data_IF_129685021670
#
_entry.id   IF_129685021670
#
_cell.length_a   1.000
_cell.length_b   1.000
_cell.length_c   1.000
_cell.angle_alpha   90.00
_cell.angle_beta   90.00
_cell.angle_gamma   90.00
#
_symmetry.space_group_name_H-M   'P 1'
#
loop_
_entity.id
_entity.type
_entity.pdbx_description
1 polymer ?
#
# COMPACT_ATOMS: atom_id res chain seq x y z
N UNK A 1 -11.50 -18.44 5.03
CA UNK A 1 -10.44 -17.40 5.02
C UNK A 1 -10.92 -16.13 5.48
N UNK A 2 -10.30 -15.44 6.02
CA UNK A 2 -10.64 -14.03 6.39
C UNK A 2 -9.44 -12.83 5.46
N UNK A 3 -10.23 -12.07 4.98
CA UNK A 3 -9.51 -11.35 4.84
C UNK A 3 -9.45 -9.83 4.88
N UNK A 4 -8.64 -8.60 5.46
CA UNK A 4 -9.47 -7.22 5.38
C UNK A 4 -8.51 -6.56 4.29
N UNK A 5 -9.06 -5.06 4.57
CA UNK A 5 -8.73 -4.46 3.41
C UNK A 5 -8.59 -2.95 3.63
N UNK A 6 -7.41 -2.28 3.73
CA UNK A 6 -6.71 -1.08 4.63
C UNK A 6 -6.47 -0.29 3.01
N UNK A 7 -6.99 0.92 3.08
CA UNK A 7 -6.51 2.04 1.79
C UNK A 7 -6.01 2.80 2.22
N UNK A 8 -4.78 3.48 2.04
CA UNK A 8 -3.76 4.13 2.65
C UNK A 8 -3.95 5.58 1.60
N UNK A 9 -4.44 6.32 2.02
CA UNK A 9 -4.01 8.07 1.75
C UNK A 9 -5.36 9.03 2.42
N UNK A 10 -4.80 9.91 2.76
CA UNK A 10 -5.15 11.17 3.51
C UNK A 10 -6.51 11.35 2.38
N UNK A 11 -6.45 12.03 1.20
CA UNK A 11 -7.34 12.02 0.29
C UNK A 11 -8.44 11.39 0.25
N UNK A 12 -8.30 9.98 0.80
CA UNK A 12 -9.41 9.04 0.32
C UNK A 12 -10.57 9.33 1.84
N UNK A 13 -9.94 9.97 3.12
CA UNK A 13 -10.33 10.92 4.23
C UNK A 13 -10.88 11.67 4.51
N UNK A 14 -10.44 12.63 3.10
CA UNK A 14 -10.64 14.27 2.63
C UNK A 14 -11.87 14.14 1.49
N UNK A 15 -12.09 12.55 1.18
CA UNK A 15 -13.47 12.56 0.22
C UNK A 15 -13.40 13.19 -1.29
N UNK A 16 -11.33 13.36 -1.22
CA UNK A 16 -10.86 13.83 -2.57
C UNK A 16 -11.46 13.36 -4.17
N UNK A 17 -10.90 12.11 -3.63
CA UNK A 17 -11.35 11.08 -4.46
C UNK A 17 -12.42 9.82 -3.47
N UNK A 18 -12.91 8.80 -4.05
CA UNK A 18 -13.87 7.64 -3.99
C UNK A 18 -13.11 6.56 -4.08
N UNK A 19 -12.90 5.90 -2.78
CA UNK A 19 -12.30 4.11 -2.84
C UNK A 19 -12.88 3.43 -3.46
N UNK A 20 -12.78 3.53 -4.61
CA UNK A 20 -13.24 2.35 -5.51
C UNK A 20 -12.13 1.12 -5.89
N UNK A 21 -10.57 1.22 -5.03
CA UNK A 21 -9.95 -0.03 -4.80
C UNK A 21 -10.51 -0.79 -3.87
N UNK A 22 -10.66 -0.43 -2.66
CA UNK A 22 -11.62 -1.76 -1.57
C UNK A 22 -12.95 -2.30 -2.02
N UNK A 23 -13.87 -1.47 -2.88
CA UNK A 23 -15.38 -1.66 -3.64
C UNK A 23 -14.40 -3.08 -4.62
N UNK A 24 -13.34 -2.86 -5.44
CA UNK A 24 -13.64 -3.64 -6.79
C UNK A 24 -12.85 -5.09 -6.19
N UNK A 25 -11.63 -5.00 -4.92
CA UNK A 25 -10.94 -6.44 -4.11
C UNK A 25 -12.08 -6.50 -3.38
N UNK A 26 -13.30 -6.30 -3.08
CA UNK A 26 -14.11 -6.82 -1.98
C UNK A 26 -15.01 -7.65 -3.13
N UNK A 27 -15.14 -7.42 -4.15
CA UNK A 27 -15.92 -7.98 -5.37
C UNK A 27 -15.15 -9.22 -5.72
N UNK A 28 -14.10 -8.98 -6.09
CA UNK A 28 -13.17 -10.38 -5.86
C UNK A 28 -12.78 -11.01 -4.93
N UNK A 29 -12.54 -10.72 -3.93
CA UNK A 29 -12.69 -11.74 -2.71
C UNK A 29 -14.11 -12.79 -2.16
N UNK A 30 -15.38 -11.89 -2.51
CA UNK A 30 -16.30 -12.54 -2.58
C UNK A 30 -16.49 -13.38 -3.45
N UNK A 31 -16.00 -13.52 -4.91
CA UNK A 31 -16.19 -14.15 -6.00
C UNK A 31 -14.89 -15.68 -5.78
N UNK A 32 -14.07 -14.86 -5.44
CA UNK A 32 -12.77 -16.39 -4.56
C UNK A 32 -13.68 -16.91 -3.52
N UNK A 33 -14.45 -16.43 -2.39
CA UNK A 33 -15.47 -17.10 -1.44
C UNK A 33 -14.67 -16.94 0.16
N UNK A 34 -13.59 -16.03 -0.46
CA UNK A 34 -12.52 -15.04 0.90
C UNK A 34 -13.90 -14.00 1.57
N UNK A 35 -14.10 -14.22 3.02
CA UNK A 35 -14.65 -13.47 3.75
C UNK A 35 -14.11 -12.44 3.80
N UNK A 36 -14.87 -10.69 3.53
CA UNK A 36 -14.01 -9.41 3.87
C UNK A 36 -15.35 -9.02 4.84
N UNK A 37 -14.75 -8.50 6.12
CA UNK A 37 -15.74 -8.11 6.77
C UNK A 37 -15.21 -6.62 7.29
N UNK A 38 -14.21 -6.19 6.91
CA UNK A 38 -13.85 -4.61 7.20
C UNK A 38 -13.28 -4.02 6.51
N UNK A 39 -13.04 -3.06 5.34
CA UNK A 39 -12.22 -1.94 4.87
C UNK A 39 -12.11 -1.23 6.04
N UNK A 40 -10.77 -0.58 5.66
CA UNK A 40 -10.11 0.43 6.71
C UNK A 40 -9.85 1.57 5.53
N UNK A 41 -10.06 2.80 5.58
CA UNK A 41 -9.37 4.18 4.88
C UNK A 41 -8.61 4.61 6.22
N UNK A 42 -6.92 5.39 5.93
CA UNK A 42 -6.49 5.54 6.73
C UNK A 42 -5.17 6.80 6.15
N UNK A 43 -5.15 7.25 6.85
CA UNK A 43 -4.20 8.89 6.41
C UNK A 43 -2.86 8.53 6.42
N UNK A 44 -2.08 8.93 5.69
CA UNK A 44 -0.58 8.57 5.37
C UNK A 44 0.32 8.95 6.74
N UNK A 45 0.04 8.03 7.57
CA UNK A 45 0.93 8.82 9.25
C UNK A 45 1.23 7.32 9.51
N UNK A 46 2.14 6.93 10.05
CA UNK A 46 3.20 5.82 10.60
C UNK A 46 2.32 5.78 11.59
N UNK A 47 2.36 6.21 12.83
CA UNK A 47 1.49 5.49 13.88
C UNK A 47 0.03 5.07 13.50
N UNK A 48 -0.73 5.91 12.87
CA UNK A 48 -1.86 5.61 12.57
C UNK A 48 -2.12 3.99 11.42
N UNK A 49 -0.83 4.09 10.41
CA UNK A 49 -0.89 2.66 9.73
C UNK A 49 -0.70 1.76 10.25
N UNK A 50 0.28 1.95 11.37
CA UNK A 50 0.46 0.20 12.35
C UNK A 50 -0.04 -0.12 13.32
N UNK A 51 -1.35 0.79 13.81
CA UNK A 51 -2.41 0.74 14.55
C UNK A 51 -3.43 0.03 14.04
N UNK A 52 -3.96 0.80 12.12
CA UNK A 52 -4.99 -0.26 11.61
C UNK A 52 -4.49 -1.56 10.70
N UNK A 53 -3.08 -1.36 10.54
CA UNK A 53 -2.51 -2.77 9.94
C UNK A 53 -2.80 -3.75 11.28
N UNK A 54 -2.09 -3.46 11.83
CA UNK A 54 -2.03 -4.56 13.45
C UNK A 54 -2.92 -4.95 14.03
N UNK A 55 -4.24 -3.71 14.04
CA UNK A 55 -5.56 -4.42 14.35
C UNK A 55 -6.38 -5.12 13.34
N UNK A 56 -6.03 -5.03 12.37
CA UNK A 56 -6.50 -5.64 10.72
C UNK A 56 -5.73 -7.16 11.07
N UNK A 57 -4.60 -7.44 11.11
CA UNK A 57 -4.18 -8.66 11.11
C UNK A 57 -4.47 -9.21 12.92
N UNK A 58 -5.09 -8.50 13.63
CA UNK A 58 -5.34 -9.35 14.98
C UNK A 58 -6.93 -9.95 14.61
N UNK A 59 -7.41 -9.45 13.60
CA UNK A 59 -8.82 -10.08 13.37
C UNK A 59 -9.01 -11.18 11.84
N UNK A 60 -8.08 -11.01 10.84
CA UNK A 60 -7.93 -11.39 9.81
C UNK A 60 -6.60 -12.06 9.63
N UNK A 61 -7.23 -13.10 8.80
CA UNK A 61 -5.88 -14.18 8.46
C UNK A 61 -4.98 -14.12 7.24
N UNK A 62 -5.42 -12.55 6.40
CA UNK A 62 -4.75 -11.62 5.72
C UNK A 62 -5.44 -10.32 5.62
N UNK A 63 -3.69 -9.60 5.39
CA UNK A 63 -4.33 -8.11 4.74
C UNK A 63 -3.93 -7.58 3.39
N UNK A 64 -4.84 -7.27 2.74
CA UNK A 64 -4.60 -6.20 1.51
C UNK A 64 -4.39 -4.76 1.65
N UNK A 65 -3.21 -4.14 1.63
CA UNK A 65 -3.27 -2.87 1.74
C UNK A 65 -2.90 -2.43 0.20
N UNK A 66 -3.86 -1.16 0.04
CA UNK A 66 -3.79 -0.14 -1.25
C UNK A 66 -3.12 1.51 -0.64
N UNK A 67 -2.36 1.79 -1.34
CA UNK A 67 -1.99 3.15 -1.73
C UNK A 67 -0.31 3.28 -0.58
N UNK A 68 -0.11 4.29 -0.86
CA UNK A 68 1.56 4.99 -0.36
C UNK A 68 2.66 4.00 -0.44
N UNK A 69 2.29 4.21 -2.01
CA UNK A 69 3.85 3.07 -2.96
C UNK A 69 4.25 4.07 -3.87
N UNK A 70 4.46 5.19 -4.17
CA UNK A 70 4.69 6.04 -4.59
C UNK A 70 6.16 6.54 -3.91
N UNK A 71 6.53 7.74 -5.15
CA UNK A 71 7.99 7.95 -4.95
C UNK A 71 7.83 9.29 -3.53
N UNK A 72 7.19 9.83 -3.39
CA UNK A 72 6.74 11.32 -2.52
C UNK A 72 6.92 11.01 -0.82
N UNK A 73 7.27 12.10 -0.20
CA UNK A 73 7.48 11.58 1.60
C UNK A 73 6.85 11.32 2.35
N UNK A 74 5.20 11.69 1.85
CA UNK A 74 3.93 10.52 1.80
C UNK A 74 3.70 9.19 1.61
N UNK A 75 3.97 8.80 0.70
CA UNK A 75 4.35 7.37 0.25
C UNK A 75 5.18 6.60 1.78
N UNK A 76 4.83 6.23 2.86
CA UNK A 76 5.80 5.23 3.57
C UNK A 76 4.78 3.78 3.64
N UNK A 77 4.30 3.77 3.31
CA UNK A 77 3.43 2.04 2.95
C UNK A 77 4.59 0.85 3.50
N UNK A 78 5.83 1.15 3.02
CA UNK A 78 6.36 -0.04 2.46
C UNK A 78 7.45 0.08 4.13
N UNK A 79 7.36 1.04 4.59
CA UNK A 79 8.33 1.68 5.92
C UNK A 79 7.44 0.87 6.64
N UNK A 80 6.24 1.18 7.20
CA UNK A 80 5.12 0.87 8.01
C UNK A 80 5.44 -0.61 8.12
N UNK A 81 5.14 -1.49 6.82
CA UNK A 81 5.14 -2.83 6.83
C UNK A 81 6.35 -3.54 7.11
N UNK A 82 7.36 -3.19 6.97
CA UNK A 82 8.52 -3.33 7.47
C UNK A 82 8.62 -3.40 9.37
N UNK A 83 8.79 -2.56 9.35
CA UNK A 83 8.26 -2.42 10.76
C UNK A 83 7.53 -3.22 11.20
N UNK A 84 6.18 -3.23 10.83
CA UNK A 84 5.40 -3.92 11.44
C UNK A 84 5.32 -5.48 11.59
N UNK A 85 6.39 -5.93 10.38
CA UNK A 85 6.96 -7.67 10.52
C UNK A 85 8.55 -7.61 11.01
N UNK A 86 8.87 -6.56 11.26
CA UNK A 86 9.97 -6.29 12.07
C UNK A 86 11.83 -6.55 11.05
N UNK A 87 11.18 -6.60 9.61
CA UNK A 87 12.10 -6.83 8.62
C UNK A 87 12.93 -5.08 8.31
N UNK A 88 14.04 -5.68 7.39
CA UNK A 88 14.69 -4.63 7.24
C UNK A 88 14.06 -4.43 5.31
N UNK A 89 14.60 -3.27 5.49
CA UNK A 89 14.15 -2.90 3.75
C UNK A 89 15.16 -2.91 2.94
N UNK A 90 15.30 -3.43 1.39
CA UNK A 90 16.53 -3.67 0.76
C UNK A 90 16.77 -3.28 -0.37
N UNK A 91 17.44 -2.38 -0.80
CA UNK A 91 17.06 -2.02 -2.20
C UNK A 91 17.26 -3.37 -3.32
N UNK A 92 16.78 -3.46 -4.61
CA UNK A 92 16.49 -4.52 -5.48
C UNK A 92 17.22 -3.82 -7.00
N UNK A 93 18.38 -3.92 -6.86
CA UNK A 93 19.21 -3.29 -8.02
C UNK A 93 18.41 -3.54 -9.27
N UNK A 94 17.83 -4.70 -9.59
CA UNK A 94 17.14 -5.32 -10.53
C UNK A 94 15.61 -4.92 -11.14
N UNK A 95 14.90 -4.44 -9.80
CA UNK A 95 13.69 -3.25 -9.86
C UNK A 95 14.32 -2.27 -10.18
N UNK A 96 15.33 -1.48 -9.81
CA UNK A 96 15.98 -0.08 -9.61
C UNK A 96 16.12 0.48 -11.38
N UNK A 97 16.58 -0.79 -11.97
CA UNK A 97 17.13 -1.08 -13.41
C UNK A 97 15.94 -1.05 -14.18
N UNK A 98 14.68 -1.90 -14.05
CA UNK A 98 13.41 -1.69 -14.38
C UNK A 98 12.90 -0.57 -14.46
N UNK A 99 12.96 0.57 -13.19
CA UNK A 99 12.47 1.85 -13.04
C UNK A 99 13.20 2.80 -13.64
N UNK A 100 14.34 2.61 -14.05
CA UNK A 100 14.83 3.20 -14.63
C UNK A 100 15.18 2.96 -16.05
N UNK A 101 14.80 2.15 -16.78
CA UNK A 101 14.05 2.07 -17.99
C UNK A 101 12.79 2.41 -18.59
N UNK A 102 11.98 2.28 -17.64
CA UNK A 102 10.63 3.09 -17.69
C UNK A 102 11.16 4.78 -17.72
N UNK A 103 11.42 5.31 -17.73
CA UNK A 103 12.00 6.78 -17.84
C UNK A 103 12.60 6.90 -19.36
N UNK A 104 13.65 6.08 -19.18
CA UNK A 104 14.63 6.17 -20.36
C UNK A 104 13.97 6.07 -21.52
N UNK A 105 13.00 5.14 -21.60
CA UNK A 105 11.56 4.78 -22.62
C UNK A 105 10.93 5.80 -23.22
N UNK A 106 11.19 7.14 -22.14
CA UNK A 106 10.36 8.40 -22.29
C UNK A 106 11.16 9.24 -22.72
N UNK A 107 12.72 8.93 -22.74
CA UNK A 107 13.29 10.29 -23.25
C UNK A 107 14.22 11.13 -22.02
N UNK A 108 13.42 10.64 -20.63
CA UNK A 108 13.74 11.21 -19.42
C UNK A 108 15.02 10.28 -18.43
N UNK A 109 16.04 11.48 -18.09
CA UNK A 109 16.70 10.21 -16.80
C UNK A 109 15.53 10.28 -15.83
N UNK A 110 15.49 9.18 -14.48
CA UNK A 110 14.99 9.10 -13.28
C UNK A 110 15.10 9.98 -12.39
N UNK A 111 14.25 10.77 -11.67
CA UNK A 111 14.58 11.27 -10.77
C UNK A 111 14.69 10.23 -9.21
N UNK A 112 15.62 10.88 -8.25
CA UNK A 112 16.54 10.40 -7.16
C UNK A 112 15.40 9.40 -6.23
N UNK A 113 14.59 10.78 -6.13
CA UNK A 113 13.14 10.17 -5.20
C UNK A 113 12.29 8.76 -5.84
N UNK A 114 12.57 7.91 -6.64
CA UNK A 114 11.69 7.01 -7.25
C UNK A 114 13.06 5.45 -7.01
N UNK A 115 14.16 5.31 -6.46
CA UNK A 115 14.92 5.21 -5.32
C UNK A 115 14.08 4.26 -4.81
N UNK A 116 13.10 5.26 -3.68
CA UNK A 116 12.47 4.27 -2.79
C UNK A 116 11.91 3.72 -3.12
N UNK A 117 11.21 3.46 -4.27
CA UNK A 117 10.35 2.57 -4.65
C UNK A 117 11.01 1.09 -4.97
#
# INVERSE_FOLDING_TARGET
MRCEIVAVGTELLLGQIVDTNSSWIGEQLALAGIDCHRHTAVGDNRDRMLDAFSSALDRADALIVTGGLGPTQDDITREVIAELLGVELVSDEALVARIKSVFGGRGRPMPANNLRQ
#
